data_IF_555017919644
#
_entry.id   IF_555017919644
#
_cell.length_a   1.000
_cell.length_b   1.000
_cell.length_c   1.000
_cell.angle_alpha   90.00
_cell.angle_beta   90.00
_cell.angle_gamma   90.00
#
_symmetry.space_group_name_H-M   'P 1'
#
loop_
_entity.id
_entity.type
_entity.pdbx_description
1 polymer ?
#
# COMPACT_ATOMS: atom_id res chain seq x y z
N UNK A 1 37.45 43.33 -88.55
CA UNK A 1 37.57 42.80 -87.83
C UNK A 1 37.00 43.55 -86.37
N UNK A 2 36.08 43.59 -85.55
CA UNK A 2 35.93 44.09 -85.01
C UNK A 2 35.04 43.18 -83.34
N UNK A 3 35.60 42.51 -82.98
CA UNK A 3 35.22 41.00 -81.60
C UNK A 3 33.99 41.10 -80.94
N UNK A 4 33.57 40.20 -80.71
CA UNK A 4 32.24 40.64 -79.63
C UNK A 4 33.05 39.33 -78.02
N UNK A 5 33.32 40.33 -77.53
CA UNK A 5 33.70 40.44 -75.99
C UNK A 5 32.56 41.26 -74.85
N UNK A 6 31.87 40.66 -75.29
CA UNK A 6 30.32 41.64 -74.20
C UNK A 6 29.45 40.22 -73.83
N UNK A 7 29.56 39.23 -73.54
CA UNK A 7 28.43 38.22 -72.70
C UNK A 7 28.68 37.34 -71.64
N UNK A 8 29.60 37.24 -71.26
CA UNK A 8 30.72 36.53 -70.71
C UNK A 8 30.27 36.86 -69.01
N UNK A 9 30.05 37.83 -68.49
CA UNK A 9 29.93 38.92 -67.47
C UNK A 9 28.47 38.53 -65.97
N UNK A 10 28.03 38.10 -66.62
CA UNK A 10 26.24 38.36 -65.34
C UNK A 10 25.82 36.95 -65.15
N UNK A 11 26.49 35.68 -65.63
CA UNK A 11 25.66 34.25 -65.54
C UNK A 11 26.26 33.45 -64.24
N UNK A 12 27.58 34.38 -63.39
CA UNK A 12 28.33 33.55 -62.66
C UNK A 12 27.92 33.65 -60.97
N UNK A 13 27.37 35.30 -60.82
CA UNK A 13 26.78 35.54 -59.93
C UNK A 13 25.85 35.00 -59.43
N UNK A 14 24.98 34.80 -60.60
CA UNK A 14 23.50 34.13 -60.69
C UNK A 14 23.25 32.62 -59.91
N UNK A 15 24.75 32.01 -61.14
CA UNK A 15 24.26 30.11 -60.82
C UNK A 15 25.23 30.66 -58.85
N UNK A 16 26.12 31.04 -58.54
CA UNK A 16 26.99 31.40 -56.94
C UNK A 16 25.42 31.51 -56.42
N UNK A 17 24.08 32.48 -56.74
CA UNK A 17 23.49 32.72 -55.60
C UNK A 17 22.29 31.76 -55.34
N UNK A 18 22.23 30.81 -56.51
CA UNK A 18 21.35 29.68 -56.48
C UNK A 18 21.70 28.55 -55.86
N UNK A 19 22.88 28.30 -56.01
CA UNK A 19 23.10 27.26 -55.59
C UNK A 19 23.37 27.53 -53.97
N UNK A 20 23.84 28.71 -53.12
CA UNK A 20 23.76 28.92 -52.14
C UNK A 20 22.47 28.68 -51.19
N UNK A 21 21.56 29.26 -52.40
CA UNK A 21 19.87 29.23 -51.77
C UNK A 21 19.67 27.75 -51.92
N UNK A 22 19.89 26.93 -52.91
CA UNK A 22 19.67 25.36 -52.87
C UNK A 22 20.38 24.65 -51.74
N UNK A 23 21.47 24.78 -51.37
CA UNK A 23 22.17 25.15 -50.28
C UNK A 23 21.95 25.04 -48.53
N UNK A 24 21.06 26.04 -48.67
CA UNK A 24 20.20 26.70 -47.88
C UNK A 24 19.18 26.18 -47.58
N UNK A 25 18.34 25.71 -48.31
CA UNK A 25 17.29 24.68 -48.54
C UNK A 25 17.40 23.53 -48.25
N UNK A 26 18.14 22.89 -48.55
CA UNK A 26 18.76 21.25 -48.21
C UNK A 26 19.37 21.46 -46.33
N UNK A 27 20.10 22.08 -46.28
CA UNK A 27 20.24 22.33 -44.69
C UNK A 27 19.30 22.69 -43.95
N UNK A 28 17.67 23.34 -44.07
CA UNK A 28 16.53 23.66 -43.77
C UNK A 28 15.68 22.58 -43.46
N UNK A 29 15.76 21.60 -44.51
CA UNK A 29 15.31 20.54 -44.29
C UNK A 29 15.78 19.18 -43.66
N UNK A 30 17.06 19.06 -44.00
CA UNK A 30 17.45 17.91 -42.77
C UNK A 30 17.48 18.70 -41.13
N UNK A 31 17.35 20.22 -41.25
CA UNK A 31 17.61 20.22 -39.81
C UNK A 31 15.99 20.20 -39.25
N UNK A 32 14.80 20.00 -39.91
CA UNK A 32 13.71 19.77 -39.98
C UNK A 32 13.02 18.43 -40.00
N UNK A 33 13.92 17.52 -40.56
CA UNK A 33 13.83 15.63 -40.53
C UNK A 33 14.42 15.79 -39.03
N UNK A 34 15.80 15.80 -38.86
CA UNK A 34 16.33 15.68 -37.84
C UNK A 34 15.69 15.97 -36.72
N UNK A 35 15.21 17.66 -36.17
CA UNK A 35 14.19 18.35 -35.24
C UNK A 35 12.61 16.69 -35.00
N UNK A 36 12.32 16.33 -35.71
CA UNK A 36 11.21 15.58 -36.08
C UNK A 36 11.60 13.96 -35.55
N UNK A 37 12.49 13.38 -36.04
CA UNK A 37 12.88 12.22 -35.81
C UNK A 37 12.94 12.48 -34.64
N UNK A 38 14.30 13.23 -33.99
CA UNK A 38 14.14 13.23 -32.62
C UNK A 38 12.87 13.41 -31.35
N UNK A 39 11.48 14.29 -32.32
CA UNK A 39 10.64 14.29 -31.44
C UNK A 39 10.01 12.90 -31.44
N UNK A 40 9.66 12.30 -32.72
CA UNK A 40 9.04 10.96 -32.59
C UNK A 40 10.15 9.57 -31.74
N UNK A 41 11.11 10.10 -31.70
CA UNK A 41 11.51 9.36 -30.63
C UNK A 41 11.90 9.47 -29.41
N UNK A 42 11.13 10.76 -29.06
CA UNK A 42 10.94 10.98 -27.51
C UNK A 42 9.38 10.53 -27.19
N UNK A 43 8.54 10.49 -28.45
CA UNK A 43 7.10 10.01 -28.20
C UNK A 43 7.33 8.56 -28.55
N UNK A 44 8.20 7.73 -29.25
CA UNK A 44 8.34 6.24 -28.81
C UNK A 44 8.69 5.92 -27.21
N UNK A 45 9.78 6.83 -26.83
CA UNK A 45 10.28 6.30 -25.03
C UNK A 45 9.11 6.23 -24.23
N UNK A 46 8.11 7.66 -24.29
CA UNK A 46 7.15 8.02 -23.66
C UNK A 46 6.20 6.73 -23.94
N UNK A 47 5.81 6.50 -25.06
CA UNK A 47 4.91 5.33 -25.31
C UNK A 47 5.59 4.25 -25.21
N UNK A 48 6.49 3.23 -24.94
CA UNK A 48 7.05 2.49 -24.58
C UNK A 48 6.82 2.12 -23.09
N UNK A 49 7.34 3.43 -22.28
CA UNK A 49 6.51 3.54 -20.79
C UNK A 49 5.14 3.40 -20.27
N UNK A 50 4.27 3.80 -21.11
CA UNK A 50 2.82 3.94 -20.88
C UNK A 50 2.27 1.91 -20.93
N UNK A 51 3.23 1.53 -22.63
CA UNK A 51 2.56 0.43 -22.56
C UNK A 51 3.25 -0.62 -21.32
N UNK A 52 4.62 -0.56 -21.01
CA UNK A 52 5.05 -1.45 -19.63
C UNK A 52 4.45 -1.18 -18.76
N UNK A 53 3.55 0.41 -18.19
CA UNK A 53 2.78 0.51 -17.20
C UNK A 53 1.47 -0.49 -17.03
N UNK A 54 0.96 -0.50 -18.39
CA UNK A 54 -0.27 -1.35 -18.80
C UNK A 54 -0.23 -2.55 -18.67
N UNK A 55 1.04 -3.31 -19.03
CA UNK A 55 1.34 -4.65 -19.10
C UNK A 55 1.74 -4.86 -17.01
N UNK A 56 1.84 -4.17 -16.25
CA UNK A 56 2.74 -4.28 -15.24
C UNK A 56 1.06 -4.07 -14.28
N UNK A 57 -0.24 -3.22 -14.70
CA UNK A 57 -1.29 -3.38 -14.19
C UNK A 57 -2.27 -4.41 -14.37
N UNK A 58 -2.18 -4.67 -15.54
CA UNK A 58 -2.96 -6.16 -16.00
C UNK A 58 -2.40 -7.34 -15.17
N UNK A 59 -1.29 -7.26 -14.85
CA UNK A 59 -0.66 -8.59 -14.39
C UNK A 59 -0.65 -8.35 -12.74
N UNK A 60 -0.94 -7.49 -12.27
CA UNK A 60 -1.34 -7.29 -10.73
C UNK A 60 -2.90 -7.18 -10.43
N UNK A 61 -3.67 -7.01 -11.94
CA UNK A 61 -4.99 -7.33 -11.83
C UNK A 61 -5.25 -8.51 -12.16
N UNK A 62 -4.83 -9.58 -13.19
CA UNK A 62 -5.16 -10.80 -13.10
C UNK A 62 -4.69 -11.45 -11.92
N UNK A 63 -3.64 -11.38 -11.14
CA UNK A 63 -3.50 -12.02 -10.04
C UNK A 63 -4.18 -11.33 -8.98
N UNK A 64 -4.89 -10.08 -8.95
CA UNK A 64 -6.05 -10.18 -7.98
C UNK A 64 -7.35 -10.57 -8.00
N UNK A 65 -7.62 -10.93 -9.64
CA UNK A 65 -8.62 -11.24 -9.63
C UNK A 65 -8.62 -12.95 -9.47
N UNK A 66 -7.85 -13.54 -10.15
CA UNK A 66 -7.54 -14.86 -9.65
C UNK A 66 -7.51 -15.09 -8.30
N UNK A 67 -7.37 -14.18 -7.36
CA UNK A 67 -6.72 -14.01 -6.18
C UNK A 67 -7.80 -13.49 -5.15
N UNK A 68 -8.97 -13.62 -5.62
CA UNK A 68 -10.05 -13.27 -4.66
C UNK A 68 -10.24 -14.86 -3.86
N UNK A 69 -9.48 -15.67 -4.06
CA UNK A 69 -9.39 -16.89 -3.42
C UNK A 69 -8.12 -16.89 -2.27
N UNK A 70 -6.79 -16.14 -2.47
CA UNK A 70 -5.89 -15.98 -2.48
C UNK A 70 -5.71 -15.46 -0.82
N UNK A 71 -4.52 -15.57 0.16
CA UNK A 71 -4.57 -15.00 1.59
C UNK A 71 -3.53 -13.98 1.42
N UNK A 72 -3.98 -13.25 2.54
CA UNK A 72 -3.34 -11.69 2.20
C UNK A 72 -1.58 -12.05 1.66
N UNK A 73 -1.52 -12.46 2.96
CA UNK A 73 0.09 -13.08 2.57
C UNK A 73 0.58 -12.89 0.91
N UNK A 74 -0.09 -13.86 0.08
CA UNK A 74 0.31 -14.03 -0.93
C UNK A 74 0.59 -13.39 -2.06
N UNK A 75 -0.61 -12.43 -1.73
CA UNK A 75 -0.87 -11.00 -2.68
C UNK A 75 -0.14 -10.03 -2.42
N UNK A 76 0.49 -10.39 -0.83
CA UNK A 76 1.62 -9.34 -0.36
C UNK A 76 2.65 -9.20 -1.40
N UNK A 77 3.77 -11.02 -1.21
CA UNK A 77 4.88 -11.44 -1.87
C UNK A 77 4.04 -11.31 -3.53
N UNK A 78 3.40 -11.29 -3.89
CA UNK A 78 3.62 -10.93 -5.63
C UNK A 78 3.55 -9.52 -5.95
N UNK A 79 2.72 -8.84 -5.02
CA UNK A 79 2.62 -7.06 -5.14
C UNK A 79 4.37 -6.63 -5.18
N UNK A 80 5.14 -7.24 -3.92
CA UNK A 80 6.16 -7.06 -3.05
C UNK A 80 7.45 -7.63 -4.74
N UNK A 81 7.01 -8.58 -5.12
CA UNK A 81 8.00 -8.86 -5.86
C UNK A 81 7.90 -7.97 -7.13
N UNK A 82 6.62 -7.94 -8.10
CA UNK A 82 6.34 -6.99 -8.73
C UNK A 82 6.94 -5.48 -8.67
N UNK A 83 6.67 -4.90 -7.13
CA UNK A 83 7.42 -3.84 -7.43
C UNK A 83 9.04 -3.81 -6.95
N UNK A 84 10.06 -4.79 -6.94
CA UNK A 84 11.59 -4.91 -7.15
C UNK A 84 11.95 -4.75 -8.72
N UNK A 85 10.97 -4.88 -9.63
CA UNK A 85 11.49 -4.81 -10.69
C UNK A 85 9.94 -4.03 -11.32
N UNK A 86 10.17 -2.24 -11.60
CA UNK A 86 8.68 -2.01 -11.31
C UNK A 86 9.13 -1.17 -13.01
N UNK A 87 8.48 -0.85 -14.00
CA UNK A 87 8.58 -0.04 -15.23
C UNK A 87 9.02 0.99 -15.14
N UNK A 88 9.91 1.51 -16.30
CA UNK A 88 11.32 2.43 -16.20
C UNK A 88 10.98 3.10 -17.42
N UNK A 89 10.81 4.55 -17.48
CA UNK A 89 11.09 5.33 -17.92
C UNK A 89 12.31 4.97 -18.64
N UNK A 90 12.56 4.80 -20.05
CA UNK A 90 13.83 5.33 -20.65
C UNK A 90 14.70 6.70 -20.39
N UNK A 91 16.17 6.35 -20.75
CA UNK A 91 16.57 7.97 -20.17
C UNK A 91 16.40 8.85 -21.69
N UNK A 92 16.42 10.03 -21.31
CA UNK A 92 15.82 11.37 -22.05
C UNK A 92 16.18 11.53 -23.72
N UNK A 93 15.63 10.78 -24.66
CA UNK A 93 16.38 11.46 -25.80
C UNK A 93 16.32 12.74 -26.23
N UNK A 94 16.93 13.21 -27.60
CA UNK A 94 17.27 14.40 -27.92
C UNK A 94 15.60 14.53 -28.49
N UNK A 95 15.09 16.01 -28.02
CA UNK A 95 13.44 16.24 -28.07
C UNK A 95 12.49 16.34 -27.00
N UNK A 96 13.00 15.21 -25.99
CA UNK A 96 12.20 15.13 -24.81
C UNK A 96 11.61 16.06 -24.13
N UNK A 97 12.31 17.49 -24.41
CA UNK A 97 11.51 18.80 -23.68
C UNK A 97 10.22 19.21 -24.76
N UNK A 98 10.31 18.78 -25.73
CA UNK A 98 9.55 18.84 -26.91
C UNK A 98 7.69 17.81 -26.84
N UNK A 99 8.51 16.50 -26.39
CA UNK A 99 7.15 15.69 -26.82
C UNK A 99 6.34 15.56 -25.58
N UNK A 100 5.27 15.94 -25.79
CA UNK A 100 4.11 15.71 -24.92
C UNK A 100 3.83 14.41 -24.57
N UNK A 101 4.24 13.67 -24.79
CA UNK A 101 3.90 12.20 -24.33
C UNK A 101 5.43 11.74 -23.70
N UNK A 102 6.53 11.97 -23.84
CA UNK A 102 7.55 12.01 -22.75
C UNK A 102 7.39 12.97 -21.84
N UNK A 103 6.61 14.07 -21.25
CA UNK A 103 6.38 14.58 -20.08
C UNK A 103 5.58 14.31 -19.26
N UNK A 104 4.72 13.67 -20.07
CA UNK A 104 3.34 12.91 -19.78
C UNK A 104 3.97 11.60 -18.69
N UNK A 105 4.92 10.58 -19.26
CA UNK A 105 5.56 9.74 -19.15
C UNK A 105 6.72 9.95 -17.38
N UNK A 106 7.16 11.27 -17.76
CA UNK A 106 7.71 11.44 -16.58
C UNK A 106 7.42 11.82 -15.40
N UNK A 107 6.22 12.60 -15.74
CA UNK A 107 5.18 13.03 -14.62
C UNK A 107 4.62 11.42 -13.86
N UNK A 108 4.18 10.75 -14.56
CA UNK A 108 3.15 8.99 -14.04
C UNK A 108 4.38 8.39 -13.84
N UNK A 109 5.87 8.39 -14.06
CA UNK A 109 6.78 7.85 -13.10
C UNK A 109 7.27 7.78 -12.15
N UNK A 110 7.18 8.93 -11.37
CA UNK A 110 7.04 9.62 -9.90
C UNK A 110 6.00 8.76 -9.50
N UNK A 111 4.45 8.91 -9.71
CA UNK A 111 3.75 8.61 -8.90
C UNK A 111 2.81 6.97 -9.41
N UNK A 112 3.08 6.70 -10.51
CA UNK A 112 2.08 5.26 -10.80
C UNK A 112 2.17 4.58 -9.84
N UNK A 113 3.69 3.97 -9.30
CA UNK A 113 3.83 2.97 -8.06
C UNK A 113 3.31 3.45 -6.67
N UNK A 114 2.55 4.58 -6.75
CA UNK A 114 2.00 4.60 -5.34
C UNK A 114 1.02 4.15 -5.10
N UNK A 115 0.25 3.65 -5.74
CA UNK A 115 -0.97 2.87 -5.55
C UNK A 115 -0.66 1.57 -4.82
N UNK A 116 0.37 0.75 -5.53
CA UNK A 116 1.13 -0.76 -5.18
C UNK A 116 1.62 -0.49 -3.99
N UNK A 117 2.47 0.50 -3.80
CA UNK A 117 3.14 0.33 -2.68
C UNK A 117 2.30 0.37 -1.06
N UNK A 118 1.03 1.18 -2.07
CA UNK A 118 0.12 1.33 -0.53
C UNK A 118 -0.81 0.04 -0.40
N UNK A 119 -1.48 -0.55 -1.39
CA UNK A 119 -1.48 -1.80 -1.59
C UNK A 119 -1.11 -2.82 -0.81
N UNK A 120 0.77 -3.02 -1.14
CA UNK A 120 1.80 -3.81 0.08
C UNK A 120 1.56 -2.81 1.40
N UNK A 121 1.85 -2.19 1.64
CA UNK A 121 1.64 -1.83 3.04
C UNK A 121 0.40 -1.93 3.83
N UNK A 122 -1.03 -1.96 3.31
CA UNK A 122 -2.15 -2.16 3.64
C UNK A 122 -1.93 -4.17 3.92
N UNK A 123 -1.55 -4.58 2.81
CA UNK A 123 -1.75 -6.05 3.31
C UNK A 123 -0.61 -6.56 4.33
N UNK A 124 0.54 -6.05 4.26
CA UNK A 124 1.54 -5.72 5.54
C UNK A 124 0.93 -5.87 6.62
N UNK A 125 -0.11 -4.38 7.10
CA UNK A 125 -0.99 -4.38 8.33
C UNK A 125 -1.93 -5.32 8.35
N UNK A 126 -2.58 -5.81 7.62
CA UNK A 126 -3.66 -7.10 7.98
C UNK A 126 -2.75 -8.05 7.95
N UNK A 127 -1.74 -8.51 7.66
CA UNK A 127 -1.17 -9.92 7.96
C UNK A 127 -0.45 -9.42 9.54
N UNK A 128 -0.33 -8.65 9.52
CA UNK A 128 0.14 -8.42 11.23
C UNK A 128 -0.60 -8.20 12.42
N UNK A 129 -1.88 -7.63 11.32
CA UNK A 129 -3.41 -7.49 12.49
C UNK A 129 -4.07 -8.54 12.94
N UNK A 130 -3.96 -9.62 11.89
CA UNK A 130 -4.64 -11.05 11.91
C UNK A 130 -4.19 -11.38 13.48
N UNK A 131 -3.27 -11.95 13.86
CA UNK A 131 -2.59 -12.90 14.80
C UNK A 131 -2.93 -11.90 16.07
N UNK A 132 -2.63 -10.22 16.16
CA UNK A 132 -3.01 -9.64 17.29
C UNK A 132 -4.80 -9.90 17.88
N UNK A 133 -5.52 -9.61 16.46
CA UNK A 133 -7.14 -9.55 17.02
C UNK A 133 -7.54 -10.94 17.03
N UNK A 134 -6.84 -11.84 16.79
CA UNK A 134 -7.17 -13.58 17.25
C UNK A 134 -6.87 -13.67 18.60
N UNK A 135 -5.52 -13.11 18.97
CA UNK A 135 -5.48 -13.33 20.44
C UNK A 135 -5.93 -12.45 21.62
N UNK A 136 -6.07 -11.02 21.12
CA UNK A 136 -7.19 -10.08 22.06
C UNK A 136 -8.16 -10.93 22.37
N UNK A 137 -9.08 -11.40 21.27
CA UNK A 137 -10.31 -11.80 21.31
C UNK A 137 -10.60 -13.30 21.90
N UNK A 138 -9.41 -13.67 21.37
CA UNK A 138 -9.25 -15.64 22.44
C UNK A 138 -9.14 -14.88 23.99
N UNK A 139 -8.34 -13.90 24.44
CA UNK A 139 -8.08 -13.78 26.07
C UNK A 139 -9.23 -12.92 26.19
N UNK A 140 -10.16 -11.73 25.57
CA UNK A 140 -11.47 -11.15 26.42
C UNK A 140 -12.32 -12.20 25.92
N UNK A 141 -12.46 -13.50 25.58
CA UNK A 141 -13.48 -14.79 25.68
C UNK A 141 -13.14 -15.41 26.63
N UNK A 142 -12.11 -14.77 27.57
CA UNK A 142 -11.90 -15.58 28.70
C UNK A 142 -13.35 -14.57 29.99
N UNK A 143 -13.70 -15.08 29.84
CA UNK A 143 -14.90 -14.20 30.51
C UNK A 143 -14.78 -14.97 32.03
N UNK A 144 -14.33 -14.28 33.30
CA UNK A 144 -14.35 -14.42 34.57
C UNK A 144 -16.02 -15.41 35.04
N UNK A 145 -17.08 -15.03 34.48
CA UNK A 145 -18.07 -15.54 34.93
C UNK A 145 -18.58 -17.12 34.96
N UNK A 146 -18.24 -16.94 33.08
CA UNK A 146 -18.23 -18.54 32.26
C UNK A 146 -17.48 -19.61 32.76
N UNK A 147 -16.27 -19.07 33.57
CA UNK A 147 -15.13 -19.68 34.24
C UNK A 147 -15.74 -20.62 35.93
N UNK A 148 -16.43 -19.54 36.26
CA UNK A 148 -16.76 -19.95 37.37
C UNK A 148 -17.67 -20.37 37.49
N UNK A 149 -18.45 -20.45 36.87
CA UNK A 149 -20.08 -21.39 36.60
C UNK A 149 -20.92 -20.74 38.25
N UNK A 150 -21.14 -21.57 38.36
CA UNK A 150 -21.85 -21.59 39.71
C UNK A 150 -21.07 -21.57 41.15
N UNK A 151 -20.14 -21.85 40.83
CA UNK A 151 -18.91 -21.73 41.96
C UNK A 151 -18.50 -20.25 41.95
N UNK A 152 -19.15 -19.15 41.95
CA UNK A 152 -18.93 -17.80 42.45
C UNK A 152 -19.13 -17.31 43.67
N UNK A 153 -19.55 -18.74 44.72
CA UNK A 153 -19.37 -18.25 46.26
C UNK A 153 -18.67 -18.92 46.86
N UNK A 154 -17.39 -19.80 45.87
CA UNK A 154 -16.16 -20.68 46.68
C UNK A 154 -15.19 -19.75 46.59
N UNK A 155 -14.32 -19.09 47.88
CA UNK A 155 -13.09 -18.77 47.06
C UNK A 155 -12.05 -19.72 46.31
N UNK A 156 -11.92 -20.78 47.19
CA UNK A 156 -10.97 -21.65 46.02
C UNK A 156 -10.93 -22.15 44.74
N UNK A 157 -12.31 -22.26 44.53
CA UNK A 157 -12.34 -22.18 42.67
C UNK A 157 -11.83 -20.93 41.96
N UNK A 158 -11.89 -19.63 42.72
CA UNK A 158 -11.83 -18.58 42.29
C UNK A 158 -9.87 -18.15 42.44
N UNK A 159 -9.49 -19.01 43.09
CA UNK A 159 -8.11 -18.56 43.69
C UNK A 159 -7.60 -19.92 42.56
N UNK A 160 -7.51 -21.23 42.23
CA UNK A 160 -6.89 -22.28 41.57
C UNK A 160 -7.24 -22.22 40.36
N UNK A 161 -8.56 -21.96 39.59
CA UNK A 161 -9.28 -22.35 38.32
C UNK A 161 -8.76 -20.51 37.77
N UNK A 162 -9.74 -19.94 38.16
CA UNK A 162 -10.35 -18.93 37.33
C UNK A 162 -9.04 -17.74 37.59
N UNK A 163 -8.74 -17.16 39.22
CA UNK A 163 -7.70 -16.26 38.54
C UNK A 163 -6.36 -16.81 37.48
N UNK A 164 -5.67 -18.27 37.66
CA UNK A 164 -4.71 -18.93 36.55
C UNK A 164 -5.11 -18.91 35.24
N UNK A 165 -6.06 -19.06 35.02
CA UNK A 165 -6.76 -19.19 33.77
C UNK A 165 -6.88 -17.82 33.08
N UNK A 166 -6.83 -16.71 33.88
CA UNK A 166 -7.00 -15.66 33.51
C UNK A 166 -6.11 -14.68 33.52
N UNK A 167 -5.05 -15.11 34.00
CA UNK A 167 -3.66 -14.88 33.89
C UNK A 167 -2.72 -15.52 32.82
N UNK A 168 -3.23 -16.77 32.85
CA UNK A 168 -2.56 -16.94 31.09
C UNK A 168 -3.50 -16.62 30.22
N UNK A 169 -4.17 -16.50 30.30
CA UNK A 169 -5.00 -15.47 29.25
C UNK A 169 -4.04 -14.76 28.44
N UNK A 170 -4.10 -13.59 29.64
CA UNK A 170 -2.96 -12.08 29.71
C UNK A 170 -1.91 -12.25 28.88
N UNK A 171 -0.88 -13.79 30.04
CA UNK A 171 0.23 -13.52 29.54
C UNK A 171 0.34 -14.09 27.84
N UNK A 172 -0.62 -15.31 27.64
CA UNK A 172 -0.79 -15.36 26.31
C UNK A 172 -0.90 -14.05 25.15
N UNK A 173 -1.57 -13.18 25.46
CA UNK A 173 -2.19 -12.14 24.83
C UNK A 173 -0.44 -11.35 25.12
N UNK A 174 -0.22 -10.71 25.76
CA UNK A 174 1.19 -9.95 25.66
C UNK A 174 2.49 -10.73 24.98
N UNK A 175 2.78 -12.28 24.66
CA UNK A 175 3.38 -12.60 24.08
C UNK A 175 3.28 -12.20 22.60
N UNK A 176 2.22 -12.21 22.09
CA UNK A 176 1.46 -11.46 20.90
C UNK A 176 2.28 -10.63 20.43
N UNK A 177 2.41 -10.63 19.38
CA UNK A 177 3.73 -8.98 18.84
C UNK A 177 2.45 -7.81 18.51
N UNK A 178 2.48 -6.96 18.93
CA UNK A 178 2.29 -5.50 18.65
C UNK A 178 1.57 -4.99 17.51
N UNK A 179 0.88 -4.89 16.58
CA UNK A 179 1.35 -4.26 15.53
C UNK A 179 0.91 -2.83 15.47
N UNK A 180 1.92 -1.99 14.67
CA UNK A 180 1.92 -0.66 14.66
C UNK A 180 0.85 -0.28 14.67
N UNK A 181 0.02 0.98 15.50
CA UNK A 181 -1.05 1.66 15.39
C UNK A 181 -2.00 1.02 16.29
N UNK A 182 -2.04 0.08 16.91
CA UNK A 182 -2.86 -0.99 17.31
C UNK A 182 -2.05 -1.12 19.58
N UNK A 183 -1.33 -0.17 19.59
CA UNK A 183 -0.58 0.04 21.17
C UNK A 183 -1.63 0.15 22.31
N UNK A 184 -2.64 1.58 21.54
CA UNK A 184 -3.89 1.66 22.56
C UNK A 184 -4.73 0.60 22.53
N UNK A 185 -4.84 -0.34 22.25
CA UNK A 185 -6.10 -1.61 21.83
C UNK A 185 -5.44 -2.34 22.60
N UNK A 186 -4.02 -2.38 22.66
CA UNK A 186 -3.08 -3.35 23.34
C UNK A 186 -3.17 -3.11 25.25
N UNK A 187 -2.81 -1.95 25.56
CA UNK A 187 -3.02 -1.43 26.93
C UNK A 187 -4.79 -1.50 27.31
N UNK A 188 -6.01 -1.53 26.80
CA UNK A 188 -6.85 -1.52 27.06
C UNK A 188 -7.38 -2.94 26.94
N UNK A 189 -7.34 -3.91 26.00
CA UNK A 189 -7.03 -5.37 26.34
C UNK A 189 -6.50 -6.21 27.77
N UNK A 190 -5.09 -5.81 28.02
CA UNK A 190 -4.57 -5.90 28.58
C UNK A 190 -5.07 -5.34 30.67
N UNK A 191 -5.45 -4.32 30.38
CA UNK A 191 -6.28 -3.54 31.42
C UNK A 191 -7.40 -4.41 31.96
N UNK A 192 -7.79 -4.67 30.84
CA UNK A 192 -9.23 -5.33 31.07
C UNK A 192 -9.25 -6.79 31.95
N UNK A 193 -8.44 -7.68 31.16
CA UNK A 193 -8.19 -8.75 31.61
C UNK A 193 -7.36 -8.53 33.26
N UNK A 194 -6.16 -7.46 33.42
CA UNK A 194 -6.05 -7.61 34.65
C UNK A 194 -6.88 -6.66 35.56
N UNK A 195 -8.11 -6.21 35.24
CA UNK A 195 -8.83 -5.50 36.08
C UNK A 195 -9.77 -6.64 36.76
N UNK A 196 -10.11 -7.67 35.60
CA UNK A 196 -11.06 -8.82 35.97
C UNK A 196 -10.25 -9.81 36.95
N UNK A 197 -9.27 -9.70 36.75
CA UNK A 197 -8.45 -10.76 37.54
C UNK A 197 -8.22 -10.32 39.04
N UNK A 198 -7.79 -8.73 39.12
CA UNK A 198 -7.91 -8.17 40.20
C UNK A 198 -9.31 -8.26 41.43
N UNK A 199 -10.24 -8.04 40.41
CA UNK A 199 -11.85 -8.16 40.71
C UNK A 199 -12.16 -9.71 41.17
N UNK A 200 -11.82 -10.84 40.46
CA UNK A 200 -11.83 -12.08 40.98
C UNK A 200 -10.84 -12.02 42.21
N UNK A 201 -9.72 -11.49 42.35
CA UNK A 201 -9.20 -11.71 43.84
C UNK A 201 -9.95 -11.26 45.22
N UNK A 202 -10.74 -9.81 44.71
CA UNK A 202 -11.43 -9.36 45.79
C UNK A 202 -12.66 -10.10 46.18
N UNK A 203 -13.50 -10.47 45.09
CA UNK A 203 -14.36 -11.82 45.28
C UNK A 203 -13.62 -13.12 46.13
N UNK A 204 -12.78 -13.47 45.99
CA UNK A 204 -12.10 -15.15 46.79
C UNK A 204 -11.64 -14.23 47.96
N UNK A 205 -11.46 -13.36 48.44
CA UNK A 205 -11.30 -12.40 49.40
C UNK A 205 -12.31 -12.48 50.04
N UNK A 206 -13.58 -11.88 49.28
CA UNK A 206 -15.13 -11.51 50.16
C UNK A 206 -15.52 -12.77 50.15
N UNK A 207 -15.28 -14.42 49.60
CA UNK A 207 -16.09 -14.97 49.45
C UNK A 207 -15.89 -16.20 51.04
N UNK A 208 -14.13 -15.92 51.05
CA UNK A 208 -13.81 -16.45 52.28
C UNK A 208 -13.65 -15.77 54.08
N UNK A 209 -14.20 -14.55 53.66
CA UNK A 209 -15.63 -13.82 54.35
C UNK A 209 -16.79 -14.19 54.72
N UNK A 210 -17.21 -15.21 53.95
CA UNK A 210 -18.59 -15.80 54.21
C UNK A 210 -19.57 -14.58 53.50
N UNK A 211 -18.84 -13.32 52.81
CA UNK A 211 -19.45 -12.08 52.36
C UNK A 211 -20.14 -12.33 51.10
N UNK A 212 -21.07 -11.42 50.40
CA UNK A 212 -21.32 -11.49 48.65
C UNK A 212 -20.73 -10.46 48.28
N UNK A 213 -20.79 -10.91 47.15
CA UNK A 213 -20.05 -9.35 46.24
C UNK A 213 -20.79 -9.82 44.89
N UNK A 214 -21.24 -8.26 44.61
CA UNK A 214 -21.45 -8.05 42.89
C UNK A 214 -20.44 -7.78 42.21
N UNK A 215 -20.02 -8.53 41.30
CA UNK A 215 -19.17 -8.04 40.48
C UNK A 215 -19.20 -7.44 38.77
N UNK A 216 -18.73 -6.25 38.57
CA UNK A 216 -18.64 -5.38 37.69
C UNK A 216 -17.01 -5.17 36.89
N UNK A 217 -17.45 -5.94 35.41
CA UNK A 217 -16.15 -5.70 34.81
C UNK A 217 -16.54 -5.76 33.20
N UNK A 218 -17.87 -5.45 33.08
CA UNK A 218 -18.81 -6.15 32.00
C UNK A 218 -18.19 -4.28 30.96
N UNK A 219 -18.55 -3.29 32.00
CA UNK A 219 -17.64 -2.05 31.10
C UNK A 219 -15.92 -2.37 30.51
N UNK A 220 -15.45 -2.79 31.27
CA UNK A 220 -14.06 -3.18 30.79
C UNK A 220 -13.63 -4.03 29.50
N UNK A 221 -14.52 -4.96 29.87
CA UNK A 221 -14.66 -6.07 28.51
C UNK A 221 -15.16 -5.30 27.46
N UNK A 222 -16.21 -4.41 27.29
CA UNK A 222 -17.14 -3.97 26.65
C UNK A 222 -16.06 -3.11 25.49
N UNK A 223 -15.37 -2.32 26.47
CA UNK A 223 -14.63 -1.18 26.14
C UNK A 223 -13.41 -1.95 25.28
N UNK A 224 -12.83 -2.75 25.94
CA UNK A 224 -11.75 -3.59 24.99
C UNK A 224 -11.55 -4.22 23.49
N UNK A 225 -13.32 -5.04 24.00
CA UNK A 225 -13.77 -5.64 22.58
C UNK A 225 -14.34 -4.77 21.57
N UNK A 226 -14.89 -3.83 21.86
CA UNK A 226 -15.08 -2.70 20.91
C UNK A 226 -13.66 -2.17 20.42
N UNK A 227 -12.66 -1.90 21.43
CA UNK A 227 -11.51 -1.23 20.59
C UNK A 227 -10.41 -2.30 19.51
N UNK A 228 -10.99 -3.41 20.00
CA UNK A 228 -10.29 -4.33 19.06
C UNK A 228 -10.96 -5.18 17.49
N UNK A 229 -12.53 -4.91 17.80
CA UNK A 229 -13.41 -4.54 16.66
C UNK A 229 -13.23 -3.05 15.78
N UNK A 230 -13.18 -1.94 16.50
CA UNK A 230 -12.75 -0.75 15.92
C UNK A 230 -11.37 -1.37 14.89
N UNK A 231 -10.30 -1.58 15.65
CA UNK A 231 -8.70 -1.85 14.76
C UNK A 231 -9.24 -2.54 13.43
N UNK A 232 -10.18 -3.74 13.62
CA UNK A 232 -10.11 -5.04 13.01
C UNK A 232 -10.73 -4.06 11.79
N UNK A 233 -12.03 -3.48 11.65
CA UNK A 233 -12.77 -2.62 11.11
C UNK A 233 -11.91 -1.47 10.14
N UNK A 234 -10.92 -0.74 10.93
CA UNK A 234 -9.92 -0.24 10.20
C UNK A 234 -9.25 -0.93 9.19
N UNK A 235 -8.66 -2.10 9.65
CA UNK A 235 -7.04 -2.68 9.19
C UNK A 235 -8.13 -3.30 7.83
N UNK A 236 -9.12 -3.40 7.86
CA UNK A 236 -9.96 -4.51 6.59
C UNK A 236 -10.61 -2.84 5.73
N UNK A 237 -10.71 -1.81 6.52
CA UNK A 237 -10.88 -0.90 5.35
C UNK A 237 -9.92 -0.29 4.89
N UNK A 238 -8.88 -0.19 5.05
CA UNK A 238 -7.28 0.54 5.12
C UNK A 238 -6.99 -0.51 3.80
N UNK A 239 -7.50 -1.98 4.14
CA UNK A 239 -7.13 -3.02 2.92
C UNK A 239 -8.19 -2.56 1.38
N UNK A 240 -9.34 -2.52 2.22
CA UNK A 240 -10.54 -2.34 0.70
C UNK A 240 -10.01 -1.18 0.26
N UNK A 241 -9.70 0.09 0.66
CA UNK A 241 -9.74 1.11 -0.08
C UNK A 241 -8.08 0.82 -1.06
N UNK A 242 -6.87 -0.01 -0.58
CA UNK A 242 -6.13 0.03 -1.21
C UNK A 242 -6.37 -0.70 -2.34
N UNK A 243 -6.46 -1.73 -2.38
CA UNK A 243 -7.66 -2.60 -3.37
C UNK A 243 -8.46 -1.71 -4.42
N UNK A 244 -9.11 -1.12 -3.83
CA UNK A 244 -10.51 -0.44 -4.69
C UNK A 244 -9.32 0.33 -5.53
N UNK A 245 -8.24 1.26 -4.86
CA UNK A 245 -7.50 2.26 -5.90
C UNK A 245 -6.51 1.63 -6.91
N UNK A 246 -6.04 0.04 -6.90
CA UNK A 246 -5.63 -0.59 -8.23
C UNK A 246 -6.54 -0.77 -8.32
N UNK A 247 -7.31 -1.20 -8.35
CA UNK A 247 -8.70 -2.08 -9.18
C UNK A 247 -9.44 -0.82 -9.94
N UNK A 248 -9.61 0.21 -9.76
CA UNK A 248 -10.17 1.11 -10.06
C UNK A 248 -9.32 2.43 -10.58
N UNK A 249 -8.16 2.35 -11.26
CA UNK A 249 -7.07 2.86 -12.30
C UNK A 249 -8.03 2.19 -13.94
N UNK A 250 -9.20 2.78 -13.73
CA UNK A 250 -9.31 2.50 -15.12
C UNK A 250 -8.59 4.00 -16.05
N UNK A 251 -8.35 3.36 -16.49
CA UNK A 251 -7.34 4.36 -17.76
C UNK A 251 -8.52 5.48 -18.03
N UNK A 252 -7.98 6.60 -17.47
CA UNK A 252 -8.50 8.21 -18.18
C UNK A 252 -7.94 8.08 -18.56
#
# INVERSE_FOLDING_TARGET
MSGPFRRTMVVLPSLILLAVVAAAGTVLLTERQDRSDQLKEAERVGATYFSDVADFQLKIRRVMTDGKKRKPADLKRFVDAALKDPPRLGPPPEGASRSRTYREALKASKTVLDPYRRLSKALGRSIAAEPFVKAADAALHKDPAALAGFLVFESAPLRTEVIPELVRARDAFRSTKVPKGAEDVAVKVDGAITFAIGQVGVMADRAEDGKSYEFDYGDEYDAALQAVKNYAIKVDADLAEAVDRVAGERTT
#
